data_IF_999861243923
#
_entry.id   IF_999861243923
#
_cell.length_a   1.000
_cell.length_b   1.000
_cell.length_c   1.000
_cell.angle_alpha   90.00
_cell.angle_beta   90.00
_cell.angle_gamma   90.00
#
_symmetry.space_group_name_H-M   'P 1'
#
loop_
_entity.id
_entity.type
_entity.pdbx_description
1 polymer ?
#
# COMPACT_ATOMS: atom_id res chain seq x y z
N UNK A 1 -20.22 -5.22 -6.10
CA UNK A 1 -18.81 -5.44 -4.94
C UNK A 1 -18.06 -6.82 -5.80
N UNK A 2 -17.43 -6.60 -7.25
CA UNK A 2 -17.03 -7.55 -7.65
C UNK A 2 -15.93 -7.41 -8.75
N UNK A 3 -15.60 -6.13 -8.73
CA UNK A 3 -14.51 -5.73 -9.46
C UNK A 3 -12.86 -5.70 -8.72
N UNK A 4 -13.14 -6.17 -7.79
CA UNK A 4 -11.48 -6.56 -7.31
C UNK A 4 -10.69 -8.22 -7.31
N UNK A 5 -11.53 -9.08 -8.08
CA UNK A 5 -11.39 -10.33 -8.15
C UNK A 5 -10.37 -10.77 -9.08
N UNK A 6 -10.08 -9.78 -10.12
CA UNK A 6 -8.66 -9.54 -11.01
C UNK A 6 -7.32 -9.12 -10.55
N UNK A 7 -7.30 -8.99 -9.57
CA UNK A 7 -5.47 -8.60 -8.99
C UNK A 7 -5.11 -9.74 -7.94
N UNK A 8 -3.55 -10.03 -8.34
CA UNK A 8 -3.09 -10.79 -7.65
C UNK A 8 -3.20 -10.23 -6.31
N UNK A 9 -3.74 -10.92 -5.10
CA UNK A 9 -4.13 -10.15 -3.80
C UNK A 9 -3.73 -11.45 -2.98
N UNK A 10 -2.32 -11.48 -2.16
CA UNK A 10 -2.06 -12.18 -0.94
C UNK A 10 -2.87 -12.03 -0.01
N UNK A 11 -3.61 -10.82 -0.05
CA UNK A 11 -4.69 -10.79 1.74
C UNK A 11 -6.11 -11.00 1.20
N UNK A 12 -6.26 -11.15 2.28
CA UNK A 12 -8.04 -11.33 2.45
C UNK A 12 -8.42 -9.85 2.72
N UNK A 13 -9.83 -9.47 2.48
CA UNK A 13 -10.60 -8.55 3.18
C UNK A 13 -10.76 -8.36 4.13
N UNK A 14 -10.91 -9.31 5.45
CA UNK A 14 -10.42 -9.26 6.70
C UNK A 14 -9.44 -9.42 6.74
N UNK A 15 -8.15 -9.31 6.66
CA UNK A 15 -6.69 -8.54 6.58
C UNK A 15 -6.44 -7.40 6.59
N UNK A 16 -7.44 -6.66 5.21
CA UNK A 16 -7.54 -5.31 4.69
C UNK A 16 -7.91 -4.47 6.01
N UNK A 17 -8.58 -4.93 7.17
CA UNK A 17 -9.77 -4.14 7.81
C UNK A 17 -8.68 -4.40 8.79
N UNK A 18 -8.08 -4.96 9.37
CA UNK A 18 -7.16 -5.49 10.42
C UNK A 18 -5.86 -4.68 10.45
N UNK A 19 -6.11 -4.20 9.28
CA UNK A 19 -4.36 -3.66 8.99
C UNK A 19 -4.81 -1.82 8.82
N UNK A 20 -6.34 -1.62 8.46
CA UNK A 20 -6.06 -0.34 8.47
C UNK A 20 -6.92 0.00 10.42
N UNK A 21 -7.06 -0.09 10.93
CA UNK A 21 -7.46 -1.03 12.48
C UNK A 21 -6.07 -0.58 13.38
N UNK A 22 -5.21 -1.64 12.86
CA UNK A 22 -3.74 -1.64 13.27
C UNK A 22 -3.41 0.08 13.25
N UNK A 23 -2.90 0.76 12.18
CA UNK A 23 -2.82 1.97 11.65
C UNK A 23 -3.46 3.08 12.16
N UNK A 24 -4.78 2.78 12.31
CA UNK A 24 -5.48 4.24 13.34
C UNK A 24 -5.32 4.15 14.64
N UNK A 25 -4.83 2.83 15.20
CA UNK A 25 -4.83 2.51 16.73
C UNK A 25 -3.34 3.16 16.93
N UNK A 26 -2.33 2.54 15.94
CA UNK A 26 -0.79 2.87 16.02
C UNK A 26 -0.92 4.41 16.12
N UNK A 27 -1.87 5.52 15.69
CA UNK A 27 -1.56 7.04 15.26
C UNK A 27 -0.23 6.93 14.04
N UNK A 28 -0.14 5.71 13.83
CA UNK A 28 1.43 6.15 12.74
C UNK A 28 0.81 6.60 11.43
N UNK A 29 1.68 8.14 10.78
CA UNK A 29 1.56 8.78 9.79
C UNK A 29 2.63 8.83 8.80
N UNK A 30 3.95 7.95 8.98
CA UNK A 30 4.71 7.67 7.70
C UNK A 30 4.96 6.21 7.70
N UNK A 31 4.57 5.67 7.13
CA UNK A 31 4.44 4.14 6.94
C UNK A 31 5.33 4.12 5.43
N UNK A 32 6.28 2.58 5.80
CA UNK A 32 6.44 1.65 4.53
C UNK A 32 5.71 0.63 4.05
N UNK A 33 5.92 0.60 3.08
CA UNK A 33 5.49 -1.00 2.67
C UNK A 33 6.53 -1.06 1.64
N UNK A 34 7.20 -2.97 1.50
CA UNK A 34 7.73 -3.86 1.01
C UNK A 34 6.95 -4.64 0.59
N UNK A 35 6.76 -4.17 -1.18
CA UNK A 35 5.91 -4.77 -1.88
C UNK A 35 4.39 -4.40 -1.85
N UNK A 36 4.37 -3.80 -2.92
CA UNK A 36 2.95 -3.56 -3.42
C UNK A 36 2.10 -4.16 -4.05
N UNK A 37 2.34 -4.99 -5.05
CA UNK A 37 1.73 -5.82 -6.03
C UNK A 37 0.93 -5.31 -7.07
N UNK A 38 -0.49 -5.18 -6.13
CA UNK A 38 -1.63 -4.98 -6.73
C UNK A 38 -2.18 -3.59 -5.86
N UNK A 39 -1.66 -3.16 -4.90
CA UNK A 39 -1.69 -1.70 -4.16
C UNK A 39 -2.93 -2.04 -2.89
N UNK A 40 -3.45 -3.34 -3.16
CA UNK A 40 -4.64 -3.63 -2.54
C UNK A 40 -4.14 -3.11 -0.51
N UNK A 41 -2.93 -3.68 -0.20
CA UNK A 41 -2.56 -3.55 1.58
C UNK A 41 -2.35 -2.11 1.33
N UNK A 42 -1.72 -1.42 0.36
CA UNK A 42 -1.63 0.22 0.41
C UNK A 42 -2.87 0.92 0.12
N UNK A 43 -3.60 0.67 0.07
CA UNK A 43 -5.18 1.50 0.10
C UNK A 43 -6.00 0.94 1.64
N UNK A 44 -5.41 -0.21 2.11
CA UNK A 44 -6.03 -0.42 3.48
C UNK A 44 -4.86 0.15 4.50
N UNK A 45 -3.84 0.25 4.26
CA UNK A 45 -2.95 1.54 4.92
C UNK A 45 -3.33 3.02 5.25
N UNK A 46 -3.45 3.42 3.55
CA UNK A 46 -3.79 4.67 3.41
C UNK A 46 -4.77 5.40 4.55
N UNK A 47 -6.26 4.24 4.73
CA UNK A 47 -7.61 4.55 5.30
C UNK A 47 -7.17 4.61 6.61
N UNK A 48 -5.75 3.70 7.50
CA UNK A 48 -6.05 3.90 8.61
C UNK A 48 -5.01 5.14 9.05
N UNK A 49 -3.80 6.05 8.76
CA UNK A 49 -3.72 6.99 8.88
C UNK A 49 -4.50 8.41 8.54
N UNK A 50 -5.31 8.47 7.57
CA UNK A 50 -6.09 9.51 7.30
C UNK A 50 -5.53 10.42 6.29
N UNK A 51 -5.85 11.58 6.36
CA UNK A 51 -5.78 12.58 5.45
C UNK A 51 -4.24 13.48 5.60
N UNK A 52 -3.72 13.00 6.49
CA UNK A 52 -2.46 13.80 6.76
C UNK A 52 -1.48 12.57 7.32
N UNK A 53 -1.37 11.87 6.48
CA UNK A 53 -0.15 10.71 6.22
C UNK A 53 0.79 10.28 4.90
N UNK A 54 1.35 9.94 5.35
CA UNK A 54 2.51 9.45 3.93
C UNK A 54 2.60 8.31 3.75
N UNK A 55 2.39 7.37 3.03
CA UNK A 55 3.22 5.87 2.63
C UNK A 55 4.04 6.01 1.39
N UNK A 56 4.86 5.02 2.12
CA UNK A 56 6.58 4.88 0.55
C UNK A 56 5.78 3.13 0.65
N UNK A 57 5.79 3.31 -0.70
CA UNK A 57 5.91 1.97 -0.71
C UNK A 57 6.98 1.40 -1.96
N UNK A 58 7.55 0.49 -1.71
CA UNK A 58 9.13 -0.59 -2.05
C UNK A 58 8.83 -1.60 -3.09
N UNK A 59 8.87 -1.03 -4.82
CA UNK A 59 8.22 -2.21 -5.61
C UNK A 59 9.20 -2.32 -6.74
N UNK A 60 9.88 -3.68 -6.52
CA UNK A 60 11.07 -4.33 -7.53
C UNK A 60 10.49 -4.48 -9.17
N UNK A 61 9.19 -4.50 -9.02
CA UNK A 61 8.82 -5.06 -10.25
C UNK A 61 7.73 -3.89 -11.52
N UNK A 62 8.90 -3.28 -12.29
CA UNK A 62 7.91 -1.96 -12.53
C UNK A 62 6.48 -2.50 -13.16
N UNK A 63 5.83 -3.31 -13.73
CA UNK A 63 4.27 -4.11 -13.93
C UNK A 63 3.21 -3.66 -12.46
N UNK A 64 4.03 -4.02 -12.10
CA UNK A 64 3.06 -3.54 -10.09
C UNK A 64 2.86 -2.23 -10.07
N UNK A 65 4.52 -1.85 -10.24
CA UNK A 65 4.13 -0.24 -10.32
C UNK A 65 3.45 0.89 -11.00
N UNK A 66 2.89 0.15 -11.84
CA UNK A 66 2.31 0.83 -13.17
C UNK A 66 0.81 0.34 -12.49
N UNK A 67 0.53 -0.85 -12.18
CA UNK A 67 -0.98 -1.06 -12.15
C UNK A 67 -0.92 0.10 -10.36
N UNK A 68 -0.18 -0.24 -9.74
CA UNK A 68 -0.64 0.18 -8.26
C UNK A 68 -0.87 1.89 -8.45
N UNK A 69 -0.32 2.27 -9.15
CA UNK A 69 0.09 3.91 -9.49
C UNK A 69 -1.44 4.49 -10.48
N UNK A 70 -2.08 3.28 -11.39
CA UNK A 70 -3.55 3.41 -11.38
C UNK A 70 -4.51 4.04 -10.92
N UNK A 71 -4.55 4.00 -9.22
CA UNK A 71 -5.50 3.51 -8.29
C UNK A 71 -5.56 4.58 -7.80
N UNK A 72 -5.50 5.85 -8.29
CA UNK A 72 -5.09 7.42 -8.23
C UNK A 72 -5.62 7.58 -6.40
N UNK A 73 -4.69 7.33 -6.03
CA UNK A 73 -4.46 7.72 -4.26
C UNK A 73 -3.17 8.06 -4.10
N UNK A 74 -3.16 9.87 -3.69
CA UNK A 74 -1.45 10.09 -3.52
C UNK A 74 -0.79 9.48 -2.46
N UNK A 75 0.12 8.60 -3.64
CA UNK A 75 0.93 7.76 -3.04
C UNK A 75 2.59 8.08 -3.65
N UNK A 76 3.57 7.84 -2.92
CA UNK A 76 4.87 8.23 -3.10
C UNK A 76 5.27 6.52 -3.06
N UNK A 77 5.04 6.18 -4.60
CA UNK A 77 5.87 4.82 -5.23
C UNK A 77 6.94 4.70 -5.69
N UNK A 78 8.00 4.30 -4.84
CA UNK A 78 9.29 4.47 -5.36
C UNK A 78 9.70 3.00 -5.98
N UNK A 79 10.32 3.00 -7.32
CA UNK A 79 10.43 1.90 -8.24
C UNK A 79 11.83 1.62 -8.12
N UNK A 80 12.76 0.83 -8.05
CA UNK A 80 14.42 0.75 -7.55
C UNK A 80 14.65 -0.29 -6.26
N UNK A 81 15.76 -0.89 -6.52
CA UNK A 81 15.93 -1.50 -5.62
C UNK A 81 17.35 -0.23 -5.59
N UNK A 82 17.16 0.10 -4.12
CA UNK A 82 18.38 0.95 -3.81
C UNK A 82 18.42 1.59 -1.96
N UNK A 83 18.22 0.07 -1.92
CA UNK A 83 18.25 -0.12 -0.39
C UNK A 83 19.82 0.54 0.17
N UNK A 84 19.88 2.06 0.69
CA UNK A 84 21.05 2.00 1.04
C UNK A 84 20.48 2.46 2.77
N UNK A 85 20.90 1.57 3.71
CA UNK A 85 20.92 2.00 5.28
C UNK A 85 22.05 3.20 5.34
N UNK A 86 21.66 3.97 5.79
CA UNK A 86 22.44 4.77 6.36
C UNK A 86 22.45 4.85 7.97
#
# INVERSE_FOLDING_TARGET
MQRLKKMACLLSPSSGKLLTMLIAISGAKNLLEIGALGGYSGICLARGFGRKGNLTSLELEEKYVKLASSNQITWNIVFGLGIRVL
#
